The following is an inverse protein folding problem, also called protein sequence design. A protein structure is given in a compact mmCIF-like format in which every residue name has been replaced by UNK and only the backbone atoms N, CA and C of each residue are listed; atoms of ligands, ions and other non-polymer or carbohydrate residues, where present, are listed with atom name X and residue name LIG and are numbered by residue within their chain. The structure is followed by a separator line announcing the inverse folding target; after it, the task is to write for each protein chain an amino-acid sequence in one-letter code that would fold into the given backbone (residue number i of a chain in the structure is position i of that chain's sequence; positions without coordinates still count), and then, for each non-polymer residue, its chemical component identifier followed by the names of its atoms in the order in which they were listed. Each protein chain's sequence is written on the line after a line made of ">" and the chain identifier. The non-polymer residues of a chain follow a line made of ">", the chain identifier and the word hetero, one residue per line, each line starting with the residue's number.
data_IF_929416437449
#
_entry.id   IF_929416437449
#
_cell.length_a   1.000
_cell.length_b   1.000
_cell.length_c   1.000
_cell.angle_alpha   90.00
_cell.angle_beta   90.00
_cell.angle_gamma   90.00
#
_symmetry.space_group_name_H-M   'P 1'
#
loop_
_entity.id
_entity.type
_entity.pdbx_description
1 polymer ?
#
# COMPACT_ATOMS: atom_id res chain seq x y z
N UNK A 1 -10.83 -22.75 8.17
CA UNK A 1 -9.94 -21.40 7.93
C UNK A 1 -10.96 -20.75 6.74
N UNK A 2 -10.80 -19.39 6.94
CA UNK A 2 -11.77 -18.44 5.81
C UNK A 2 -10.95 -18.41 5.11
N UNK A 3 -11.70 -18.29 3.50
CA UNK A 3 -11.15 -17.70 2.42
C UNK A 3 -10.87 -15.76 2.74
N UNK A 4 -9.68 -15.90 2.02
CA UNK A 4 -9.88 -14.34 1.71
C UNK A 4 -10.92 -13.59 0.92
N UNK A 5 -11.61 -12.36 1.44
CA UNK A 5 -12.90 -11.99 0.53
C UNK A 5 -11.71 -11.31 -0.68
N UNK A 6 -11.60 -12.00 -2.10
CA UNK A 6 -10.84 -11.30 -2.93
C UNK A 6 -11.53 -10.24 -3.75
N UNK A 7 -12.75 -9.77 -3.17
CA UNK A 7 -13.48 -8.67 -4.24
C UNK A 7 -13.50 -7.26 -3.26
N UNK A 8 -13.23 -7.39 -2.30
CA UNK A 8 -12.72 -6.45 -1.22
C UNK A 8 -11.33 -6.16 -1.61
N UNK A 9 -10.80 -6.39 -2.37
CA UNK A 9 -9.12 -6.47 -2.31
C UNK A 9 -8.66 -5.71 -3.69
N UNK A 10 -7.95 -4.68 -3.39
CA UNK A 10 -7.19 -4.19 -4.41
C UNK A 10 -6.07 -3.89 -4.46
N UNK A 11 -5.42 -3.32 -5.98
CA UNK A 11 -4.00 -3.30 -5.78
C UNK A 11 -3.84 -2.01 -6.23
N UNK A 12 -3.09 -1.72 -4.98
CA UNK A 12 -2.13 -0.19 -5.02
C UNK A 12 -0.83 -0.42 -4.97
N UNK A 13 -0.27 0.59 -5.13
CA UNK A 13 0.97 1.29 -4.74
C UNK A 13 0.96 2.14 -3.86
N UNK A 14 2.22 1.56 -2.56
CA UNK A 14 2.26 1.88 -1.50
C UNK A 14 4.35 2.13 -1.18
N UNK A 15 4.48 3.08 -0.58
CA UNK A 15 5.52 3.25 -0.41
C UNK A 15 6.23 3.62 0.97
N UNK A 16 7.54 3.75 1.22
CA UNK A 16 8.04 3.74 3.11
C UNK A 16 8.28 5.22 2.87
N UNK A 17 7.55 5.79 3.98
CA UNK A 17 7.59 7.27 4.15
C UNK A 17 8.16 7.37 6.04
N UNK A 18 8.54 8.82 6.19
CA UNK A 18 8.65 9.18 7.36
C UNK A 18 7.61 9.86 8.05
N UNK A 19 6.98 9.20 8.68
CA UNK A 19 5.87 10.07 9.08
C UNK A 19 5.38 10.12 10.39
N UNK A 20 5.09 10.88 11.19
CA UNK A 20 5.58 11.65 12.93
C UNK A 20 6.56 10.67 13.42
N UNK A 21 7.72 11.22 12.91
CA UNK A 21 9.27 10.06 13.47
C UNK A 21 9.28 8.59 12.82
N UNK A 22 8.20 8.38 12.74
CA UNK A 22 8.37 6.70 11.86
C UNK A 22 8.40 6.55 10.97
N UNK A 23 9.05 5.43 10.64
CA UNK A 23 9.07 4.89 8.56
C UNK A 23 7.86 3.80 9.11
N UNK A 24 6.39 4.58 7.78
CA UNK A 24 5.26 3.90 7.79
C UNK A 24 5.57 3.62 5.98
N UNK A 25 4.11 3.16 5.86
CA UNK A 25 3.79 2.64 4.88
C UNK A 25 2.61 3.38 4.48
N UNK A 26 2.92 3.94 3.44
CA UNK A 26 1.23 5.13 2.86
C UNK A 26 1.08 4.94 1.29
N UNK A 27 -0.05 4.99 1.18
CA UNK A 27 -0.59 4.83 -0.34
C UNK A 27 0.63 6.04 -1.19
N UNK A 28 0.49 5.23 -2.20
CA UNK A 28 1.23 6.66 -3.20
C UNK A 28 0.71 7.53 -3.78
N UNK A 29 0.68 8.67 -4.26
CA UNK A 29 -0.12 9.85 -4.53
C UNK A 29 -0.50 9.90 -6.21
N UNK A 30 -1.86 10.15 -6.52
CA UNK A 30 -2.51 9.64 -7.59
C UNK A 30 -2.97 8.21 -8.18
N UNK A 31 -3.47 7.80 -6.84
CA UNK A 31 -4.66 6.78 -6.92
C UNK A 31 -5.96 7.31 -5.69
N UNK A 32 -6.89 6.36 -5.66
CA UNK A 32 -8.05 6.39 -5.20
C UNK A 32 -7.50 6.69 -3.53
N UNK A 33 -6.84 6.40 -3.06
CA UNK A 33 -6.90 5.86 -1.56
C UNK A 33 -6.00 7.72 -1.00
N UNK A 34 -6.38 8.25 -0.16
CA UNK A 34 -5.47 8.99 0.45
C UNK A 34 -4.45 8.85 0.79
N UNK A 35 -3.18 9.95 0.91
CA UNK A 35 -2.22 9.61 1.21
C UNK A 35 -1.79 9.16 2.81
N UNK A 36 -2.33 10.22 3.23
CA UNK A 36 -2.71 10.04 4.62
C UNK A 36 -3.05 8.39 5.50
N UNK A 37 -3.74 7.34 4.62
CA UNK A 37 -3.60 5.96 5.23
C UNK A 37 -2.67 5.47 5.77
N UNK A 38 -2.59 4.78 6.95
CA UNK A 38 -1.70 3.40 7.39
C UNK A 38 -2.27 2.40 6.15
N UNK A 39 -1.15 1.95 5.71
CA UNK A 39 -1.27 0.41 5.41
C UNK A 39 -0.45 -0.27 6.18
N UNK A 40 -1.34 -1.12 7.03
CA UNK A 40 -0.88 -2.28 7.90
C UNK A 40 -0.55 -3.51 7.17
N UNK A 41 0.70 -3.87 7.00
CA UNK A 41 1.30 -5.11 6.18
C UNK A 41 2.05 -5.70 6.95
N UNK A 42 3.16 -6.28 6.30
CA UNK A 42 4.81 -7.01 6.67
C UNK A 42 5.25 -5.96 7.51
N UNK A 43 6.12 -6.00 8.51
CA UNK A 43 6.85 -5.26 9.11
C UNK A 43 8.41 -5.11 8.34
N UNK A 44 8.52 -6.29 7.57
CA UNK A 44 9.87 -5.96 6.65
C UNK A 44 9.55 -4.86 5.88
N UNK A 45 8.45 -4.16 5.47
CA UNK A 45 8.15 -3.01 4.39
C UNK A 45 8.17 -2.23 4.76
N UNK A 46 8.94 -1.42 6.04
CA UNK A 46 9.27 -0.50 6.32
C UNK A 46 10.52 -0.87 7.53
N UNK A 47 11.07 -1.67 7.56
CA UNK A 47 12.81 -1.62 7.80
C UNK A 47 13.40 -1.39 6.55
N UNK A 48 14.17 -0.11 6.83
CA UNK A 48 14.99 0.42 5.52
C UNK A 48 16.03 -0.28 5.71
N UNK A 49 16.75 -1.11 6.37
CA UNK A 49 17.72 -1.44 6.44
C UNK A 49 17.51 -3.14 5.59
N UNK A 50 16.31 -2.94 5.15
CA UNK A 50 15.77 -4.06 3.56
C UNK A 50 15.85 -3.41 2.64
N UNK A 51 14.60 -2.45 2.63
CA UNK A 51 14.54 -1.94 1.83
C UNK A 51 14.89 -0.18 2.20
N UNK A 52 15.35 0.33 1.73
CA UNK A 52 15.70 1.86 1.75
C UNK A 52 14.27 3.02 1.83
N UNK A 53 14.30 3.75 2.08
CA UNK A 53 13.00 4.72 2.49
C UNK A 53 12.53 5.08 1.06
N UNK A 54 11.36 5.30 0.81
CA UNK A 54 11.26 5.80 -0.98
C UNK A 54 10.80 4.27 -1.66
N UNK A 55 11.24 2.85 -0.87
CA UNK A 55 11.05 2.08 -1.65
C UNK A 55 8.96 1.77 -2.06
N UNK A 56 9.22 1.64 -3.08
CA UNK A 56 7.45 1.54 -3.92
C UNK A 56 7.40 -0.09 -3.82
N UNK A 57 5.94 -0.41 -3.20
CA UNK A 57 5.71 -1.56 -3.80
C UNK A 57 4.22 -1.67 -4.13
N UNK A 58 4.13 -3.07 -4.78
CA UNK A 58 2.82 -3.02 -4.83
C UNK A 58 2.41 -4.39 -4.35
N UNK A 59 1.11 -3.85 -3.77
CA UNK A 59 0.17 -4.78 -2.57
C UNK A 59 -1.38 -4.85 -3.36
N UNK A 60 -1.44 -6.19 -2.69
CA UNK A 60 -2.51 -6.22 -2.86
C UNK A 60 -3.66 -5.38 -1.15
N UNK A 61 -4.41 -5.04 -1.53
CA UNK A 61 -5.18 -4.36 0.06
C UNK A 61 -6.57 -4.12 -0.32
N UNK A 62 -6.83 -4.09 1.43
CA UNK A 62 -8.31 -3.91 1.35
C UNK A 62 -8.29 -2.63 2.28
N UNK A 63 -10.00 -1.56 2.01
CA UNK A 63 -9.99 -0.67 3.11
C UNK A 63 -10.67 -0.89 4.01
N UNK A 64 -10.13 -1.09 5.07
CA UNK A 64 -10.88 -1.39 6.46
C UNK A 64 -11.13 -0.48 7.84
N UNK A 65 -11.54 -0.66 8.59
CA UNK A 65 -11.58 -0.20 9.89
C UNK A 65 -11.72 -1.15 11.23
N UNK A 66 -11.02 -0.75 12.21
CA UNK A 66 -11.85 -1.12 13.59
C UNK A 66 -12.79 -0.84 14.29
N UNK A 67 -13.82 -1.31 14.23
CA UNK A 67 -14.63 -1.31 15.28
C UNK A 67 -15.27 -0.03 14.99
N UNK A 68 -15.46 0.57 13.92
CA UNK A 68 -15.62 1.98 13.28
C UNK A 68 -14.55 3.13 13.65
N UNK A 69 -13.13 2.65 13.90
CA UNK A 69 -12.26 3.70 13.77
C UNK A 69 -11.84 4.20 12.85
N UNK A 70 -10.71 4.74 12.95
CA UNK A 70 -9.73 5.39 11.99
C UNK A 70 -9.99 4.38 10.45
N UNK A 71 -10.13 4.39 9.60
CA UNK A 71 -9.80 3.59 8.21
C UNK A 71 -8.22 3.48 7.88
N UNK A 72 -7.82 2.11 7.43
CA UNK A 72 -6.71 2.02 7.21
C UNK A 72 -6.62 0.72 6.06
N UNK A 73 -5.66 0.57 5.41
CA UNK A 73 -5.35 -0.37 4.63
C UNK A 73 -4.69 -1.90 5.10
N UNK A 74 -5.45 -2.72 4.83
CA UNK A 74 -5.12 -4.08 5.13
C UNK A 74 -4.52 -4.61 3.97
N UNK A 75 -3.33 -5.26 4.33
CA UNK A 75 -2.29 -6.45 3.32
C UNK A 75 -2.07 -7.35 3.85
N UNK A 76 -2.64 -8.34 3.74
CA UNK A 76 -2.15 -10.00 4.65
C UNK A 76 -0.30 -10.05 4.66
N UNK A 77 -0.75 -10.31 5.63
CA UNK A 77 1.23 -10.27 6.43
C UNK A 77 1.58 -11.18 5.42
N UNK A 78 1.01 -12.56 4.95
CA UNK A 78 1.57 -14.06 4.09
C UNK A 78 1.56 -13.60 2.41
N UNK A 79 1.21 -12.44 2.24
CA UNK A 79 1.76 -11.75 0.66
C UNK A 79 2.67 -11.83 0.61
N UNK A 80 3.16 -12.24 -0.62
CA UNK A 80 4.64 -11.66 -1.07
C UNK A 80 5.02 -10.77 -0.98
N UNK A 81 6.30 -9.80 -0.84
CA UNK A 81 6.75 -8.40 -0.76
C UNK A 81 7.22 -8.63 -2.25
N UNK A 82 6.26 -7.16 -2.94
CA UNK A 82 6.62 -6.84 -4.61
C UNK A 82 7.15 -5.12 -4.79
N UNK A 83 8.13 -5.52 -4.94
CA UNK A 83 9.25 -4.09 -5.35
C UNK A 83 8.98 -3.68 -6.29
N UNK A 84 8.35 -2.28 -6.30
CA UNK A 84 8.14 -1.95 -8.14
C UNK A 84 9.00 -0.83 -8.42
N UNK A 85 9.93 -0.90 -9.48
CA UNK A 85 11.00 0.01 -10.31
C UNK A 85 9.55 1.03 -10.16
N UNK A 86 10.66 2.61 -10.37
CA UNK A 86 9.90 3.79 -10.49
C UNK A 86 9.20 3.70 -11.87
N UNK A 87 9.74 2.72 -13.09
CA UNK A 87 9.14 3.09 -14.00
C UNK A 87 7.57 2.65 -14.55
N UNK A 88 7.81 1.33 -13.59
CA UNK A 88 6.67 0.27 -13.51
C UNK A 88 5.56 0.90 -12.25
N UNK A 89 5.80 2.00 -11.43
CA UNK A 89 4.80 2.85 -10.45
C UNK A 89 4.32 3.77 -11.65
N UNK A 90 5.39 4.77 -12.63
CA UNK A 90 4.31 5.61 -13.30
C UNK A 90 3.67 4.77 -14.73
N UNK A 91 3.76 3.33 -14.63
CA UNK A 91 3.08 3.13 -15.82
C UNK A 91 1.49 2.60 -14.92
N UNK A 92 2.23 1.98 -13.70
CA UNK A 92 0.14 1.76 -13.22
C UNK A 92 -0.38 2.87 -12.80
N UNK A 93 0.35 4.20 -12.07
CA UNK A 93 -0.32 5.26 -11.94
C UNK A 93 -1.18 5.93 -13.28
N UNK A 94 -0.09 6.16 -13.82
CA UNK A 94 -0.72 6.48 -15.10
C UNK A 94 -2.05 6.02 -15.50
N UNK A 95 -2.46 4.21 -15.53
CA UNK A 95 -3.28 3.61 -16.39
C UNK A 95 -4.41 3.93 -15.26
N UNK A 96 -4.42 3.94 -13.68
CA UNK A 96 -4.96 4.44 -13.07
C UNK A 96 -6.01 6.08 -13.16
N UNK A 97 -5.09 6.94 -13.71
CA UNK A 97 -5.54 8.27 -14.07
C UNK A 97 -6.26 8.11 -15.86
N UNK A 98 -5.35 7.61 -16.23
CA UNK A 98 -6.61 7.08 -17.36
C UNK A 98 -8.36 7.09 -17.46
N UNK A 99 -7.92 5.86 -16.56
CA UNK A 99 -9.51 5.17 -15.89
C UNK A 99 -10.05 6.53 -15.64
N UNK A 100 -9.78 7.44 -14.60
CA UNK A 100 -10.41 8.21 -13.98
C UNK A 100 -11.37 9.81 -14.92
N UNK A 101 -10.43 9.58 -15.95
CA UNK A 101 -11.08 10.64 -17.06
C UNK A 101 -12.83 10.24 -17.22
#
# INVERSE_FOLDING_TARGET
>A
MMARDTYAYRQVAVESVEWNGRVEIHPVSGQAYATELNVQCSRRMSDTSIYPLGTIFLVSAKLTDRMGGPQYLYVWHGDEIKVMAEQDAEVFLGAYRRVRL
#
